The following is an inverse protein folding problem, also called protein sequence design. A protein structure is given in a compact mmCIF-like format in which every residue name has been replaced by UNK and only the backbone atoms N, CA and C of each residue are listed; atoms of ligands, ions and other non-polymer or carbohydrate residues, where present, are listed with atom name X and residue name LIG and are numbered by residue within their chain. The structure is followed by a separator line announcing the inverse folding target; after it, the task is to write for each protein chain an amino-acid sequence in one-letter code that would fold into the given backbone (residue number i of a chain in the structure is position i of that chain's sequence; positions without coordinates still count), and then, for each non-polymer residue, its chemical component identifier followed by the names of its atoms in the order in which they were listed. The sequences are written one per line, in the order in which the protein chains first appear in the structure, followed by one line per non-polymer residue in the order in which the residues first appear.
data_IF_588708156792
#
_entry.id   IF_588708156792
#
_cell.length_a   1.000
_cell.length_b   1.000
_cell.length_c   1.000
_cell.angle_alpha   90.00
_cell.angle_beta   90.00
_cell.angle_gamma   90.00
#
_symmetry.space_group_name_H-M   'P 1'
#
loop_
_entity.id
_entity.type
_entity.pdbx_description
1 polymer ?
#
# COMPACT_ATOMS: atom_id res chain seq x y z
N UNK A 1 84.49 -64.06 -42.01
CA UNK A 1 83.32 -63.44 -41.48
C UNK A 1 84.02 -61.73 -40.68
N UNK A 2 84.00 -60.97 -41.58
CA UNK A 2 84.43 -59.83 -41.09
C UNK A 2 83.68 -58.42 -42.43
N UNK A 3 82.62 -59.14 -42.67
CA UNK A 3 81.64 -58.23 -43.77
C UNK A 3 80.57 -57.74 -43.43
N UNK A 4 79.99 -58.41 -42.59
CA UNK A 4 78.43 -58.89 -42.35
C UNK A 4 78.28 -57.98 -40.65
N UNK A 5 79.20 -57.62 -39.79
CA UNK A 5 78.88 -56.93 -38.64
C UNK A 5 78.78 -55.31 -38.97
N UNK A 6 79.53 -55.12 -40.38
CA UNK A 6 79.53 -53.37 -40.41
C UNK A 6 78.04 -53.19 -40.42
N UNK A 7 77.65 -54.00 -41.70
CA UNK A 7 76.15 -53.49 -42.05
C UNK A 7 75.09 -53.42 -40.97
N UNK A 8 74.89 -54.33 -40.08
CA UNK A 8 74.24 -54.19 -38.53
C UNK A 8 74.41 -53.32 -38.16
N UNK A 9 75.68 -52.55 -37.98
CA UNK A 9 75.21 -51.32 -36.96
C UNK A 9 75.32 -49.79 -37.54
N UNK A 10 75.22 -49.87 -38.92
CA UNK A 10 74.85 -48.70 -39.83
C UNK A 10 73.62 -48.69 -39.38
N UNK A 11 72.34 -49.88 -39.71
CA UNK A 11 71.05 -49.79 -39.39
C UNK A 11 70.78 -49.51 -38.88
N UNK A 12 71.10 -49.69 -37.21
CA UNK A 12 70.72 -49.75 -36.18
C UNK A 12 71.03 -48.28 -35.42
N UNK A 13 72.21 -47.39 -36.12
CA UNK A 13 72.53 -46.04 -36.09
C UNK A 13 71.04 -45.17 -37.06
N UNK A 14 71.04 -45.54 -37.73
CA UNK A 14 69.77 -44.83 -38.97
C UNK A 14 68.64 -44.76 -38.06
N UNK A 15 68.13 -45.85 -37.48
CA UNK A 15 66.64 -45.98 -37.00
C UNK A 15 66.66 -45.22 -35.64
N UNK A 16 67.69 -45.38 -34.67
CA UNK A 16 67.93 -44.59 -33.51
C UNK A 16 67.65 -42.93 -33.77
N UNK A 17 68.25 -42.75 -35.15
CA UNK A 17 68.39 -41.11 -35.49
C UNK A 17 67.20 -40.77 -36.21
N UNK A 18 66.63 -41.56 -36.67
CA UNK A 18 64.82 -41.52 -37.10
C UNK A 18 63.59 -41.57 -35.86
N UNK A 19 64.27 -42.17 -34.62
CA UNK A 19 63.09 -41.71 -33.53
C UNK A 19 63.39 -40.23 -32.88
N UNK A 20 65.11 -39.69 -32.91
CA UNK A 20 64.43 -39.02 -32.08
C UNK A 20 64.28 -37.32 -32.93
N UNK A 21 63.93 -37.79 -33.85
CA UNK A 21 62.95 -36.34 -35.11
C UNK A 21 61.66 -36.06 -35.22
N UNK A 22 60.71 -36.74 -34.50
CA UNK A 22 59.06 -37.00 -34.53
C UNK A 22 59.07 -37.12 -33.25
N UNK A 23 59.04 -36.33 -32.32
CA UNK A 23 58.31 -35.99 -30.99
C UNK A 23 57.50 -34.59 -31.84
N UNK A 24 56.39 -34.50 -32.30
CA UNK A 24 55.50 -33.14 -32.19
C UNK A 24 55.88 -32.28 -31.22
N UNK A 25 55.87 -31.23 -31.15
CA UNK A 25 55.82 -30.48 -29.81
C UNK A 25 54.51 -30.59 -29.35
N UNK A 26 54.07 -31.26 -28.06
CA UNK A 26 52.91 -31.02 -27.21
C UNK A 26 52.78 -29.78 -27.06
N UNK A 27 52.62 -28.59 -27.87
CA UNK A 27 52.18 -27.24 -27.16
C UNK A 27 51.10 -27.59 -26.06
N UNK A 28 51.93 -27.64 -24.96
CA UNK A 28 51.03 -27.16 -23.75
C UNK A 28 49.92 -26.40 -23.82
N UNK A 29 48.88 -26.69 -23.87
CA UNK A 29 47.60 -26.13 -24.09
C UNK A 29 47.37 -25.80 -23.28
N UNK A 30 47.86 -24.11 -23.12
CA UNK A 30 47.12 -22.71 -22.42
C UNK A 30 46.23 -22.41 -21.86
N UNK A 31 45.81 -22.17 -20.36
CA UNK A 31 44.70 -22.15 -20.08
C UNK A 31 43.88 -20.66 -20.14
N UNK A 32 43.49 -20.31 -21.11
CA UNK A 32 43.11 -18.28 -21.10
C UNK A 32 43.22 -17.84 -19.96
N UNK A 33 43.73 -16.37 -19.94
CA UNK A 33 43.31 -15.55 -18.70
C UNK A 33 42.39 -15.10 -18.11
N UNK A 34 41.62 -15.66 -19.31
CA UNK A 34 39.73 -14.94 -18.79
C UNK A 34 39.08 -16.31 -18.26
N UNK A 35 39.51 -17.22 -18.56
CA UNK A 35 38.93 -17.88 -17.51
C UNK A 35 38.88 -18.07 -15.83
N UNK A 36 37.48 -17.53 -16.04
CA UNK A 36 37.53 -16.81 -13.81
C UNK A 36 37.73 -18.68 -12.84
N UNK A 37 37.30 -19.31 -13.38
CA UNK A 37 37.68 -20.94 -12.83
C UNK A 37 38.30 -21.60 -13.35
N UNK A 38 39.44 -21.24 -13.89
CA UNK A 38 40.66 -22.16 -14.20
C UNK A 38 39.77 -23.09 -15.69
N UNK A 39 40.89 -23.91 -16.37
CA UNK A 39 40.65 -25.01 -17.02
C UNK A 39 40.55 -26.25 -17.11
N UNK A 40 39.55 -26.63 -17.96
CA UNK A 40 39.01 -28.66 -17.99
C UNK A 40 40.80 -28.93 -18.57
N UNK A 41 41.34 -30.46 -17.44
CA UNK A 41 42.38 -30.64 -17.39
C UNK A 41 42.90 -30.68 -19.37
N UNK A 42 44.39 -30.34 -19.44
CA UNK A 42 44.50 -30.76 -20.88
C UNK A 42 43.77 -29.74 -22.05
N UNK A 43 43.37 -29.13 -21.58
CA UNK A 43 42.38 -28.22 -22.39
C UNK A 43 42.41 -26.51 -22.24
N UNK A 44 42.05 -25.83 -23.36
CA UNK A 44 41.89 -24.59 -23.32
C UNK A 44 40.28 -24.35 -22.77
N UNK A 45 39.70 -24.90 -22.81
CA UNK A 45 38.23 -24.73 -22.44
C UNK A 45 38.32 -24.24 -20.86
N UNK A 46 37.31 -23.00 -20.67
CA UNK A 46 36.83 -22.50 -19.33
C UNK A 46 36.02 -23.94 -18.26
N UNK A 47 36.16 -23.79 -17.05
CA UNK A 47 35.53 -24.86 -16.40
C UNK A 47 34.34 -23.62 -15.94
N UNK A 48 33.10 -24.58 -16.14
CA UNK A 48 31.47 -23.61 -15.55
C UNK A 48 32.07 -23.25 -14.33
N UNK A 49 30.83 -22.46 -13.78
CA UNK A 49 30.89 -22.10 -12.22
C UNK A 49 30.92 -23.37 -11.48
N UNK A 50 31.61 -23.39 -10.16
CA UNK A 50 30.99 -24.57 -9.25
C UNK A 50 29.32 -24.36 -8.96
N UNK A 51 28.55 -25.64 -8.72
CA UNK A 51 27.49 -25.50 -8.83
C UNK A 51 27.01 -24.70 -7.52
N UNK A 52 25.62 -23.40 -7.62
CA UNK A 52 25.48 -23.42 -6.62
C UNK A 52 24.60 -23.77 -5.19
N UNK A 53 25.62 -24.23 -4.26
CA UNK A 53 25.47 -25.16 -3.53
C UNK A 53 24.23 -24.13 -2.19
N UNK A 54 22.78 -24.23 -1.99
CA UNK A 54 22.47 -23.82 -0.55
C UNK A 54 22.88 -23.98 0.17
N UNK A 55 23.27 -23.11 0.90
CA UNK A 55 24.09 -23.09 2.51
C UNK A 55 23.29 -24.05 3.51
N UNK A 56 23.83 -25.13 4.67
CA UNK A 56 23.02 -25.98 5.38
C UNK A 56 22.29 -24.67 6.24
N UNK A 57 22.97 -23.57 6.44
CA UNK A 57 22.35 -22.86 7.37
C UNK A 57 20.92 -21.86 7.05
N UNK A 58 20.67 -22.31 5.74
CA UNK A 58 19.00 -21.43 4.87
C UNK A 58 18.41 -22.74 6.03
N UNK A 59 17.96 -22.23 7.01
CA UNK A 59 16.44 -22.93 7.60
C UNK A 59 15.15 -23.16 6.66
N UNK A 60 15.12 -22.37 5.24
CA UNK A 60 13.93 -22.29 4.79
C UNK A 60 14.55 -22.32 3.41
N UNK A 61 15.68 -22.93 2.79
CA UNK A 61 15.99 -23.56 1.48
C UNK A 61 16.24 -21.40 1.16
N UNK A 62 16.96 -21.97 -0.24
CA UNK A 62 17.38 -20.62 -1.17
C UNK A 62 16.29 -20.19 -2.13
N UNK A 63 16.78 -18.95 -2.46
CA UNK A 63 15.97 -18.68 -4.05
C UNK A 63 16.78 -18.61 -4.68
N UNK A 64 15.44 -19.00 -6.35
CA UNK A 64 15.70 -20.01 -7.16
C UNK A 64 16.90 -19.44 -8.01
N UNK A 65 18.14 -20.39 -8.30
CA UNK A 65 19.47 -19.75 -9.11
C UNK A 65 20.49 -19.24 -8.24
N UNK A 66 20.78 -19.11 -6.79
CA UNK A 66 21.59 -18.23 -5.68
C UNK A 66 21.50 -19.22 -4.01
N UNK A 67 22.58 -18.59 -3.78
CA UNK A 67 23.22 -19.28 -2.56
C UNK A 67 22.42 -18.59 -1.19
N UNK A 68 21.64 -17.75 -1.62
CA UNK A 68 20.93 -16.71 -0.75
C UNK A 68 19.55 -17.09 -0.09
N UNK A 69 19.67 -17.24 1.24
CA UNK A 69 18.72 -17.68 1.99
C UNK A 69 17.30 -17.50 1.92
N UNK A 70 16.28 -18.18 1.91
CA UNK A 70 14.78 -17.17 2.08
C UNK A 70 14.79 -17.03 3.37
N UNK A 71 14.58 -15.77 3.78
CA UNK A 71 14.16 -15.14 4.99
C UNK A 71 12.45 -15.50 5.14
N UNK A 72 12.22 -15.59 6.10
CA UNK A 72 11.01 -16.08 7.03
C UNK A 72 10.21 -14.62 7.03
N UNK A 73 9.35 -14.53 6.07
CA UNK A 73 8.26 -13.50 5.84
C UNK A 73 7.68 -13.09 7.67
N UNK A 74 8.51 -11.89 7.55
CA UNK A 74 7.90 -11.63 9.05
C UNK A 74 6.55 -11.09 9.32
N UNK A 75 5.57 -11.51 9.10
CA UNK A 75 4.23 -11.17 9.81
C UNK A 75 4.47 -10.18 10.89
N UNK A 76 4.42 -8.90 10.80
CA UNK A 76 4.49 -8.26 11.87
C UNK A 76 3.04 -8.50 12.79
N UNK A 77 2.63 -9.81 13.84
CA UNK A 77 1.85 -9.89 14.79
C UNK A 77 1.08 -8.47 14.86
N UNK A 78 0.21 -8.02 14.29
CA UNK A 78 -0.12 -6.69 15.11
C UNK A 78 -1.36 -7.02 16.03
N UNK A 79 -1.57 -6.15 17.34
CA UNK A 79 -2.32 -6.21 18.37
C UNK A 79 -3.72 -6.66 17.78
N UNK A 80 -4.16 -7.32 18.87
CA UNK A 80 -5.66 -7.67 18.33
C UNK A 80 -6.31 -6.76 19.58
N UNK A 81 -7.05 -6.15 18.74
CA UNK A 81 -8.26 -5.63 19.56
C UNK A 81 -10.02 -5.94 19.85
N UNK A 82 -9.91 -5.99 20.94
CA UNK A 82 -11.63 -6.18 21.33
C UNK A 82 -12.35 -5.34 22.24
N UNK A 83 -11.67 -4.32 22.50
CA UNK A 83 -12.16 -3.27 23.19
C UNK A 83 -11.31 -2.14 22.48
N UNK A 84 -12.47 -0.87 23.28
CA UNK A 84 -12.05 0.63 22.67
C UNK A 84 -10.58 1.17 23.80
N UNK A 85 -9.80 1.54 23.39
CA UNK A 85 -8.65 2.73 23.96
C UNK A 85 -7.79 3.01 23.26
N UNK A 86 -6.36 3.49 24.04
CA UNK A 86 -5.32 4.28 23.31
C UNK A 86 -4.66 2.92 22.73
N UNK A 87 -4.17 3.43 20.95
CA UNK A 87 -3.38 2.52 20.67
C UNK A 87 -2.10 2.96 20.43
N UNK A 88 -1.08 2.46 20.57
CA UNK A 88 0.26 2.86 20.69
C UNK A 88 1.44 1.86 19.77
N UNK A 89 0.65 1.01 18.96
CA UNK A 89 1.01 -0.32 18.02
C UNK A 89 0.23 -0.28 17.20
N UNK A 90 0.62 -0.72 15.84
CA UNK A 90 -0.01 -1.57 15.02
C UNK A 90 -1.25 -2.35 15.39
N UNK A 91 -2.71 -2.26 14.98
CA UNK A 91 -3.71 -3.09 15.71
C UNK A 91 -5.03 -3.53 14.44
N UNK A 92 -5.19 -4.62 15.07
CA UNK A 92 -6.43 -5.25 14.18
C UNK A 92 -7.09 -5.66 14.81
N UNK A 93 -8.76 -5.24 14.84
CA UNK A 93 -9.82 -5.50 15.11
C UNK A 93 -10.27 -7.17 15.00
N UNK A 94 -10.64 -7.77 16.34
CA UNK A 94 -11.13 -9.04 15.53
C UNK A 94 -12.41 -9.10 16.00
N UNK A 95 -13.12 -7.72 16.46
CA UNK A 95 -14.59 -8.25 17.07
C UNK A 95 -15.24 -6.71 16.89
N UNK A 96 -16.87 -6.47 16.63
CA UNK A 96 -16.60 -5.38 17.01
C UNK A 96 -17.02 -4.41 18.41
N UNK A 97 -16.82 -3.34 18.30
CA UNK A 97 -16.22 -2.60 19.99
C UNK A 97 -17.77 -1.39 19.81
N UNK A 98 -17.95 -0.85 21.39
CA UNK A 98 -19.37 0.59 21.86
C UNK A 98 -18.06 1.11 22.54
N UNK A 99 -18.42 2.34 22.46
CA UNK A 99 -18.55 3.25 23.61
C UNK A 99 -19.25 4.57 23.45
N UNK A 100 -19.77 5.13 24.35
CA UNK A 100 -20.44 6.14 24.61
C UNK A 100 -19.47 7.54 24.67
N UNK A 101 -17.88 7.68 24.93
CA UNK A 101 -17.34 8.30 25.02
C UNK A 101 -16.34 7.73 23.31
N UNK A 102 -15.15 8.44 23.35
CA UNK A 102 -14.07 8.23 21.77
C UNK A 102 -14.13 6.98 22.14
N UNK A 103 -13.62 5.88 21.00
CA UNK A 103 -13.30 4.53 21.50
C UNK A 103 -11.79 4.16 21.27
N UNK A 104 -11.83 5.06 20.08
CA UNK A 104 -10.14 4.98 19.84
C UNK A 104 -9.10 5.73 19.35
N UNK A 105 -8.22 5.86 20.47
CA UNK A 105 -6.87 7.31 20.45
C UNK A 105 -5.61 6.91 19.59
N UNK A 106 -5.46 7.37 18.86
CA UNK A 106 -3.95 6.55 18.92
C UNK A 106 -3.11 7.69 19.19
N UNK A 107 -2.48 7.07 19.85
CA UNK A 107 -1.26 7.31 21.13
C UNK A 107 -0.22 7.48 20.79
N UNK A 108 0.28 7.15 19.56
CA UNK A 108 1.82 7.15 18.69
C UNK A 108 1.96 7.28 17.10
N UNK A 109 2.64 8.23 16.42
CA UNK A 109 2.95 7.83 14.95
C UNK A 109 3.56 6.68 14.74
N UNK A 110 3.11 6.48 13.33
CA UNK A 110 3.26 5.33 12.38
C UNK A 110 2.72 4.02 12.58
N UNK A 111 1.62 4.66 13.17
CA UNK A 111 0.21 3.38 13.82
C UNK A 111 -0.87 3.15 12.82
N UNK A 112 -1.12 1.93 12.54
CA UNK A 112 -1.93 1.67 12.04
C UNK A 112 -3.02 0.76 12.76
N UNK A 113 -3.96 1.08 12.38
CA UNK A 113 -5.40 0.22 12.80
C UNK A 113 -6.13 0.21 11.49
N UNK A 114 -6.02 -1.35 11.09
CA UNK A 114 -7.28 -2.19 10.82
C UNK A 114 -8.27 -2.75 11.07
N UNK A 115 -9.90 -2.00 10.86
CA UNK A 115 -10.55 -2.85 12.09
C UNK A 115 -11.20 -3.70 11.05
N UNK A 116 -10.91 -4.52 10.01
CA UNK A 116 -11.40 -5.84 9.92
C UNK A 116 -12.85 -5.62 9.51
N UNK A 117 -13.36 -4.63 9.15
CA UNK A 117 -14.79 -4.61 8.76
C UNK A 117 -15.42 -4.75 10.36
N UNK A 118 -15.22 -4.63 11.24
CA UNK A 118 -16.13 -4.81 12.13
C UNK A 118 -16.25 -3.32 12.61
N UNK A 119 -17.42 -3.23 13.23
CA UNK A 119 -18.13 -1.83 13.71
C UNK A 119 -17.95 -1.10 15.07
N UNK A 120 -17.69 0.03 15.04
CA UNK A 120 -17.37 0.93 16.09
C UNK A 120 -18.56 1.60 16.23
N UNK A 121 -19.60 1.25 17.15
CA UNK A 121 -20.91 2.12 17.61
C UNK A 121 -20.69 2.70 18.48
N UNK A 122 -21.51 3.72 18.60
CA UNK A 122 -21.07 5.32 19.42
C UNK A 122 -22.49 5.78 20.31
N UNK A 123 -22.75 6.23 20.60
CA UNK A 123 -24.19 7.22 21.31
C UNK A 123 -24.72 7.76 21.22
N UNK A 124 -24.13 8.50 20.45
CA UNK A 124 -24.00 10.43 19.87
C UNK A 124 -23.82 11.21 21.03
N UNK A 125 -23.13 11.14 21.91
CA UNK A 125 -22.87 11.48 23.19
C UNK A 125 -21.58 13.03 22.53
N UNK A 126 -22.22 14.25 23.38
CA UNK A 126 -21.37 15.10 22.70
C UNK A 126 -19.64 15.30 23.12
N UNK A 127 -18.83 15.49 21.90
CA UNK A 127 -17.58 15.54 21.74
C UNK A 127 -16.97 13.61 22.19
N UNK A 128 -17.92 12.92 21.13
CA UNK A 128 -17.39 11.41 21.30
C UNK A 128 -16.98 11.75 19.75
N UNK A 129 -15.82 10.92 19.82
CA UNK A 129 -15.21 10.38 18.27
C UNK A 129 -15.06 8.98 18.31
N UNK A 130 -15.33 8.22 17.06
CA UNK A 130 -14.70 6.99 17.32
C UNK A 130 -13.26 6.35 17.07
N UNK A 131 -12.52 7.13 16.60
CA UNK A 131 -11.46 7.05 15.90
C UNK A 131 -11.18 8.87 16.05
N UNK A 132 -9.83 8.93 16.88
CA UNK A 132 -9.33 10.73 17.02
C UNK A 132 -7.63 10.07 16.62
N UNK A 133 -7.71 11.14 16.20
CA UNK A 133 -6.28 11.10 16.04
C UNK A 133 -5.41 12.63 15.89
N UNK A 134 -4.57 12.99 17.27
CA UNK A 134 -4.64 13.99 17.61
C UNK A 134 -2.89 14.40 17.81
N UNK A 135 -2.08 15.11 17.32
CA UNK A 135 -0.72 15.49 17.35
C UNK A 135 0.18 14.30 16.80
N UNK A 136 -0.58 13.86 15.38
CA UNK A 136 0.34 12.31 15.31
C UNK A 136 0.54 12.58 14.19
N UNK A 137 1.39 11.97 13.36
CA UNK A 137 1.67 11.43 12.25
C UNK A 137 1.77 10.13 11.25
N UNK A 138 1.97 9.92 10.36
CA UNK A 138 1.76 8.34 9.68
C UNK A 138 0.79 7.32 10.30
N UNK A 139 -0.32 7.79 10.14
CA UNK A 139 -1.14 6.83 10.74
C UNK A 139 -1.93 6.45 10.00
N UNK A 140 -2.34 5.02 9.38
CA UNK A 140 -3.39 4.40 8.60
C UNK A 140 -4.26 4.10 9.13
N UNK A 141 -6.12 4.76 8.86
CA UNK A 141 -6.71 3.65 9.59
C UNK A 141 -7.84 2.89 8.28
N UNK A 142 -8.18 2.23 8.33
CA UNK A 142 -8.67 0.96 7.07
C UNK A 142 -9.22 -0.02 7.62
N UNK A 143 -10.60 -0.36 6.57
CA UNK A 143 -11.55 -0.93 6.73
C UNK A 143 -12.69 -1.08 7.93
N UNK A 144 -13.16 0.19 8.17
CA UNK A 144 -13.77 0.26 9.20
C UNK A 144 -15.51 0.79 9.60
N UNK A 145 -15.92 0.15 10.22
CA UNK A 145 -17.74 0.56 10.10
C UNK A 145 -18.12 1.51 11.54
N UNK A 146 -18.35 2.58 11.14
CA UNK A 146 -18.51 3.52 11.94
C UNK A 146 -19.85 4.22 12.46
N UNK A 147 -20.64 4.54 13.34
CA UNK A 147 -22.14 4.94 13.68
C UNK A 147 -21.92 5.48 15.01
N UNK A 148 -22.80 6.33 14.89
CA UNK A 148 -23.36 7.03 16.19
C UNK A 148 -22.67 7.51 17.14
N UNK A 149 -21.71 8.61 16.21
CA UNK A 149 -20.51 9.95 17.38
C UNK A 149 -21.12 10.75 17.16
N UNK A 150 -20.34 11.84 17.83
CA UNK A 150 -20.61 13.16 17.12
C UNK A 150 -19.47 13.39 16.46
N UNK A 151 -18.24 12.81 16.10
CA UNK A 151 -17.81 12.92 14.55
C UNK A 151 -17.15 11.30 14.58
N UNK A 152 -16.97 10.64 13.30
CA UNK A 152 -16.90 9.15 13.29
C UNK A 152 -15.27 9.12 13.52
N UNK A 153 -14.84 10.55 12.61
CA UNK A 153 -13.31 10.46 12.54
C UNK A 153 -13.48 12.02 12.90
N UNK A 154 -11.95 11.92 13.57
CA UNK A 154 -11.63 13.49 14.01
C UNK A 154 -9.98 13.20 14.19
N UNK A 155 -9.26 14.09 12.88
CA UNK A 155 -7.91 14.15 12.74
C UNK A 155 -8.04 16.12 13.23
N UNK A 156 -6.75 16.02 14.22
CA UNK A 156 -6.86 17.52 14.59
C UNK A 156 -4.68 17.38 14.21
N UNK A 157 -4.22 18.50 14.06
CA UNK A 157 -2.94 18.76 14.11
C UNK A 157 -2.46 17.61 13.80
N UNK A 158 -2.84 17.02 12.70
CA UNK A 158 -2.22 15.70 12.03
C UNK A 158 -1.47 15.71 10.96
N UNK A 159 -0.12 15.09 9.92
CA UNK A 159 -0.27 15.12 8.83
C UNK A 159 0.21 13.51 8.90
N UNK A 160 0.36 13.20 7.04
CA UNK A 160 0.33 12.32 6.60
C UNK A 160 -0.21 10.78 6.95
N UNK A 161 -2.09 11.06 7.38
CA UNK A 161 -2.94 10.39 7.50
C UNK A 161 -3.41 9.39 6.26
N UNK A 162 -3.84 8.41 6.63
CA UNK A 162 -4.91 8.13 5.43
C UNK A 162 -5.81 7.30 5.79
N UNK A 163 -6.94 7.22 5.40
CA UNK A 163 -8.07 6.65 5.62
C UNK A 163 -8.27 5.56 4.14
N UNK A 164 -8.73 4.74 4.31
CA UNK A 164 -9.02 3.87 3.36
C UNK A 164 -10.33 2.90 3.55
N UNK A 165 -11.30 2.74 2.66
CA UNK A 165 -12.12 1.69 3.03
C UNK A 165 -13.21 1.97 4.44
N UNK A 166 -13.87 3.10 4.37
CA UNK A 166 -14.69 3.05 5.81
C UNK A 166 -16.19 3.75 5.13
N UNK A 167 -16.76 2.72 6.34
CA UNK A 167 -18.10 3.55 6.12
C UNK A 167 -18.37 4.43 7.36
N UNK A 168 -18.84 5.54 7.67
CA UNK A 168 -19.24 6.59 8.22
C UNK A 168 -21.03 6.82 8.74
N UNK A 169 -21.45 6.24 9.22
CA UNK A 169 -22.87 6.94 9.55
C UNK A 169 -23.45 7.41 10.69
N UNK A 170 -24.66 8.24 10.68
CA UNK A 170 -25.53 8.94 11.75
C UNK A 170 -24.88 9.59 12.70
N UNK A 171 -23.65 10.25 12.79
CA UNK A 171 -23.02 10.84 13.37
C UNK A 171 -23.67 12.59 13.50
N UNK A 172 -23.91 12.75 14.74
CA UNK A 172 -24.62 14.27 15.25
C UNK A 172 -23.39 15.38 14.87
N UNK A 173 -22.59 15.60 14.38
CA UNK A 173 -21.83 16.27 13.48
C UNK A 173 -20.99 15.75 12.20
N UNK A 174 -19.54 15.80 11.80
CA UNK A 174 -19.25 15.34 10.54
C UNK A 174 -19.14 14.12 10.58
N UNK A 175 -19.07 13.26 9.30
CA UNK A 175 -18.46 12.11 9.40
C UNK A 175 -16.97 12.05 9.67
N UNK A 176 -16.49 12.56 8.62
CA UNK A 176 -14.79 13.04 8.96
C UNK A 176 -14.71 14.33 8.88
N UNK A 177 -13.82 14.55 10.24
CA UNK A 177 -13.40 16.02 10.11
C UNK A 177 -11.80 16.09 10.24
N UNK A 178 -11.57 16.95 9.89
CA UNK A 178 -9.90 17.23 9.40
C UNK A 178 -9.38 18.62 9.90
N UNK A 179 -8.66 18.99 11.11
CA UNK A 179 -8.96 20.21 11.59
C UNK A 179 -7.39 20.58 11.44
N UNK A 180 -6.98 21.57 10.95
CA UNK A 180 -5.36 22.07 11.29
C UNK A 180 -4.31 21.09 10.90
N UNK A 181 -4.79 20.92 9.87
CA UNK A 181 -3.79 19.26 9.39
C UNK A 181 -3.50 19.07 7.77
N UNK A 182 -2.30 18.21 7.68
CA UNK A 182 -1.58 18.23 5.94
C UNK A 182 -1.57 17.06 6.07
N UNK A 183 -1.86 16.97 4.26
CA UNK A 183 -0.85 15.41 3.81
C UNK A 183 -1.77 14.45 4.22
N UNK A 184 -3.32 14.34 4.42
CA UNK A 184 -4.30 13.66 4.52
C UNK A 184 -4.89 13.24 3.11
N UNK A 185 -5.05 11.33 3.07
CA UNK A 185 -5.34 11.06 1.99
C UNK A 185 -6.95 10.17 2.44
N UNK A 186 -7.65 10.71 1.68
CA UNK A 186 -9.14 9.65 2.13
C UNK A 186 -9.59 9.50 0.84
N UNK A 187 -9.67 8.21 0.69
CA UNK A 187 -9.83 7.26 -0.14
C UNK A 187 -11.01 6.09 -0.16
N UNK A 188 -11.97 5.90 -0.87
CA UNK A 188 -13.51 5.10 -0.62
C UNK A 188 -13.92 4.45 0.48
N UNK A 189 -14.17 5.96 1.02
CA UNK A 189 -14.90 6.20 1.77
C UNK A 189 -16.95 6.38 1.39
N UNK A 190 -17.23 5.92 2.18
CA UNK A 190 -18.62 6.16 2.33
C UNK A 190 -19.30 6.80 3.96
N UNK A 191 -19.52 7.84 3.48
CA UNK A 191 -20.13 9.08 4.72
C UNK A 191 -21.81 9.33 4.20
N UNK A 192 -22.77 9.23 5.49
CA UNK A 192 -23.82 9.57 5.05
C UNK A 192 -24.53 9.63 6.27
N UNK A 193 -25.75 11.17 6.32
CA UNK A 193 -26.52 10.70 7.20
C UNK A 193 -26.01 11.93 8.72
N UNK A 194 -24.87 12.22 8.09
CA UNK A 194 -23.97 13.08 9.15
C UNK A 194 -24.56 14.69 9.12
N UNK A 195 -25.09 15.31 10.08
CA UNK A 195 -25.56 16.62 10.92
C UNK A 195 -25.09 17.25 10.35
N UNK A 196 -23.45 17.79 10.27
CA UNK A 196 -22.69 18.38 9.60
C UNK A 196 -22.38 18.39 8.32
N UNK A 197 -21.61 17.73 8.33
CA UNK A 197 -21.16 17.06 6.77
C UNK A 197 -20.51 15.86 6.66
N UNK A 198 -20.63 15.47 5.55
CA UNK A 198 -19.97 13.53 4.72
C UNK A 198 -18.21 13.78 5.90
N UNK A 199 -17.33 14.80 4.90
CA UNK A 199 -16.04 15.60 5.02
C UNK A 199 -16.06 16.75 5.44
N UNK A 200 -15.35 17.19 6.42
CA UNK A 200 -15.18 18.56 7.06
C UNK A 200 -13.93 18.88 7.20
N UNK A 201 -13.74 19.99 6.44
CA UNK A 201 -11.99 20.67 6.10
C UNK A 201 -11.91 21.69 6.67
N UNK A 202 -11.04 22.13 8.14
CA UNK A 202 -10.85 23.38 8.63
C UNK A 202 -9.23 23.94 8.68
N UNK A 203 -9.04 24.66 8.13
CA UNK A 203 -7.68 25.23 8.12
C UNK A 203 -6.53 24.35 8.00
N UNK A 204 -6.43 23.39 7.17
CA UNK A 204 -5.88 22.37 6.71
C UNK A 204 -5.29 22.66 4.95
N UNK A 205 -4.19 22.00 4.76
CA UNK A 205 -3.98 21.82 3.76
C UNK A 205 -3.61 19.96 2.96
N UNK A 206 -3.44 20.26 1.61
CA UNK A 206 -3.03 19.04 0.71
C UNK A 206 -3.37 18.03 1.20
N UNK A 207 -4.90 18.20 1.12
CA UNK A 207 -6.27 17.01 1.20
C UNK A 207 -6.32 16.37 -0.22
N UNK A 208 -6.70 15.15 -0.28
CA UNK A 208 -6.44 14.06 -1.42
C UNK A 208 -7.91 13.62 -0.86
N UNK A 209 -9.10 14.07 -1.66
CA UNK A 209 -10.00 13.06 -1.84
C UNK A 209 -9.73 11.99 -3.03
N UNK A 210 -10.15 11.10 -3.17
CA UNK A 210 -10.64 9.99 -4.08
C UNK A 210 -11.49 9.09 -4.30
N UNK A 211 -12.58 8.93 -5.02
CA UNK A 211 -13.48 7.63 -4.88
C UNK A 211 -14.06 7.35 -3.67
N UNK A 212 -14.55 8.58 -3.19
CA UNK A 212 -15.49 8.94 -2.17
C UNK A 212 -16.90 8.89 -2.49
N UNK A 213 -17.82 8.41 -1.61
CA UNK A 213 -19.30 8.28 -1.67
C UNK A 213 -20.24 9.18 -0.44
N UNK A 214 -20.08 10.49 -1.03
CA UNK A 214 -20.55 11.60 0.03
C UNK A 214 -22.43 11.90 -0.10
N UNK A 215 -23.01 11.09 0.55
CA UNK A 215 -24.38 11.66 0.25
C UNK A 215 -25.37 11.62 1.97
N UNK A 216 -26.78 11.82 1.70
CA UNK A 216 -27.27 11.93 2.50
C UNK A 216 -27.14 13.21 4.11
N UNK A 217 -26.27 13.50 3.85
CA UNK A 217 -25.13 14.83 4.80
C UNK A 217 -26.15 15.98 4.89
N UNK A 218 -25.91 16.89 5.53
CA UNK A 218 -26.08 18.07 5.16
C UNK A 218 -25.11 18.95 4.59
N UNK A 219 -24.08 18.83 4.70
CA UNK A 219 -22.86 19.35 3.50
C UNK A 219 -22.50 17.92 3.24
N UNK A 220 -22.45 17.98 1.44
CA UNK A 220 -21.32 16.90 1.10
C UNK A 220 -19.81 16.62 1.53
N UNK A 221 -18.83 17.87 1.05
CA UNK A 221 -18.09 18.11 1.49
C UNK A 221 -17.80 19.69 1.71
N UNK A 222 -17.31 20.25 3.36
CA UNK A 222 -17.25 22.03 3.64
C UNK A 222 -15.83 22.00 3.92
N UNK A 223 -15.50 23.11 3.56
CA UNK A 223 -14.07 23.44 3.36
C UNK A 223 -13.72 25.03 3.49
N UNK A 224 -13.46 25.03 4.96
CA UNK A 224 -12.91 26.32 5.19
C UNK A 224 -11.65 27.08 5.57
N UNK A 225 -11.44 27.87 5.01
CA UNK A 225 -9.79 28.18 4.96
C UNK A 225 -8.45 27.25 4.55
N UNK A 226 -9.22 26.03 3.92
CA UNK A 226 -8.06 24.96 3.36
C UNK A 226 -7.78 24.86 2.13
N UNK A 227 -6.55 24.59 1.57
CA UNK A 227 -5.49 25.19 0.67
C UNK A 227 -5.06 23.96 -0.49
N UNK A 228 -4.66 24.10 -1.27
CA UNK A 228 -3.75 22.57 -1.73
C UNK A 228 -4.43 21.43 -1.94
N UNK A 229 -6.06 21.63 -2.18
CA UNK A 229 -6.43 20.24 -2.16
C UNK A 229 -6.87 19.61 -3.32
N UNK A 230 -6.96 18.38 -3.82
CA UNK A 230 -7.52 17.86 -4.80
C UNK A 230 -8.10 16.60 -4.70
N UNK A 231 -9.66 17.05 -5.05
CA UNK A 231 -10.77 16.22 -5.35
C UNK A 231 -10.68 15.31 -6.93
N UNK A 232 -10.41 14.08 -6.82
CA UNK A 232 -10.77 13.26 -7.90
C UNK A 232 -11.68 12.31 -8.10
N UNK A 233 -12.50 11.88 -9.04
CA UNK A 233 -13.01 10.02 -8.65
C UNK A 233 -14.57 10.48 -7.63
N UNK A 234 -14.77 11.23 -6.71
CA UNK A 234 -15.50 11.39 -6.29
C UNK A 234 -17.01 11.03 -6.38
N UNK A 235 -18.09 10.74 -5.16
CA UNK A 235 -19.76 10.77 -5.44
C UNK A 235 -20.41 11.66 -4.51
N UNK A 236 -20.16 13.09 -4.74
CA UNK A 236 -20.48 13.98 -3.57
C UNK A 236 -22.05 14.45 -4.09
N UNK A 237 -22.86 13.76 -3.57
CA UNK A 237 -24.42 13.94 -4.38
C UNK A 237 -25.68 13.52 -3.05
N UNK A 238 -26.61 14.25 -3.36
CA UNK A 238 -27.88 14.19 -2.52
C UNK A 238 -27.69 14.70 -1.56
N UNK A 239 -26.71 16.04 -1.07
CA UNK A 239 -26.56 16.56 0.48
C UNK A 239 -27.83 17.45 0.71
N UNK A 240 -27.72 17.91 1.40
CA UNK A 240 -29.26 18.35 2.07
C UNK A 240 -29.35 20.17 2.07
N UNK A 241 -27.95 20.42 1.67
CA UNK A 241 -27.29 22.05 1.92
C UNK A 241 -27.07 22.39 0.91
N UNK A 242 -25.61 21.56 0.38
CA UNK A 242 -24.93 21.76 -0.81
C UNK A 242 -23.68 20.30 -0.86
N UNK A 243 -23.53 20.39 -2.02
CA UNK A 243 -22.77 19.08 -2.28
C UNK A 243 -21.32 19.14 -1.85
N UNK A 244 -20.79 20.55 -2.12
CA UNK A 244 -19.44 21.24 -1.94
C UNK A 244 -19.75 22.79 -1.74
N UNK A 245 -19.07 22.96 -0.16
CA UNK A 245 -18.75 24.58 0.36
C UNK A 245 -17.59 24.82 0.58
N UNK A 246 -16.97 26.02 -0.02
CA UNK A 246 -15.66 26.20 0.26
C UNK A 246 -15.81 27.78 0.33
N UNK A 247 -15.04 27.82 1.62
CA UNK A 247 -14.89 29.13 2.24
C UNK A 247 -13.22 29.46 2.54
N UNK A 248 -12.82 30.36 1.72
CA UNK A 248 -11.32 31.05 1.36
C UNK A 248 -10.62 29.65 1.05
N UNK A 249 -10.84 28.85 0.52
CA UNK A 249 -10.51 27.74 0.04
C UNK A 249 -9.41 27.79 -1.15
N UNK A 250 -8.72 26.75 -1.49
CA UNK A 250 -7.55 26.18 -2.65
C UNK A 250 -8.07 25.01 -2.88
N UNK A 251 -9.47 24.45 -3.61
CA UNK A 251 -9.83 23.17 -3.82
C UNK A 251 -9.64 23.16 -5.35
N UNK A 252 -8.58 22.36 -5.78
CA UNK A 252 -8.75 21.91 -7.50
C UNK A 252 -9.52 20.91 -7.80
N UNK A 253 -10.55 20.59 -8.70
CA UNK A 253 -11.72 19.55 -8.43
C UNK A 253 -11.13 19.02 -9.98
N UNK A 254 -10.34 18.63 -10.53
CA UNK A 254 -9.48 18.26 -12.08
C UNK A 254 -10.26 17.02 -12.59
N UNK A 255 -10.97 16.11 -12.07
CA UNK A 255 -11.35 14.64 -12.61
C UNK A 255 -12.43 14.24 -12.38
N UNK A 256 -13.69 13.97 -13.27
CA UNK A 256 -14.44 12.51 -12.80
C UNK A 256 -15.14 12.95 -11.35
N UNK A 257 -15.71 14.16 -10.76
CA UNK A 257 -16.47 14.43 -9.50
C UNK A 257 -17.44 14.13 -10.45
N UNK A 258 -19.07 13.78 -9.63
CA UNK A 258 -20.22 13.66 -9.56
C UNK A 258 -20.11 14.58 -8.18
N UNK A 259 -20.73 15.59 -8.57
CA UNK A 259 -21.73 16.58 -7.67
C UNK A 259 -22.75 17.48 -8.39
N UNK A 260 -23.67 18.07 -7.50
CA UNK A 260 -24.84 18.95 -7.79
C UNK A 260 -24.41 20.44 -7.69
N UNK A 261 -24.51 20.44 -6.41
CA UNK A 261 -24.26 21.96 -5.94
C UNK A 261 -22.88 22.34 -5.44
N UNK A 262 -22.28 23.20 -5.86
CA UNK A 262 -20.67 23.14 -5.67
C UNK A 262 -20.48 24.99 -5.45
N UNK A 263 -19.79 25.35 -4.17
CA UNK A 263 -19.43 26.99 -4.21
C UNK A 263 -17.83 26.74 -4.87
N UNK A 264 -17.18 25.67 -5.17
CA UNK A 264 -15.95 26.01 -5.17
C UNK A 264 -15.62 25.83 -6.85
N UNK A 265 -14.35 25.76 -7.15
CA UNK A 265 -13.83 25.73 -8.57
C UNK A 265 -13.34 24.26 -8.96
N UNK A 266 -14.69 23.04 -8.68
CA UNK A 266 -14.40 21.88 -8.76
C UNK A 266 -15.75 21.76 -10.13
N UNK A 267 -14.95 20.94 -10.89
CA UNK A 267 -15.41 20.12 -12.28
C UNK A 267 -16.03 18.90 -12.00
N UNK A 268 -18.12 19.23 -11.93
CA UNK A 268 -18.29 18.29 -11.47
C UNK A 268 -19.41 17.85 -12.89
N UNK A 269 -19.17 16.79 -13.23
CA UNK A 269 -20.14 16.11 -13.74
C UNK A 269 -21.55 15.75 -12.62
N UNK A 270 -22.88 16.29 -13.40
CA UNK A 270 -23.76 16.17 -12.79
C UNK A 270 -24.02 14.81 -11.90
N UNK A 271 -24.83 14.55 -10.62
CA UNK A 271 -25.64 13.35 -10.45
C UNK A 271 -26.24 12.71 -11.43
N UNK A 272 -26.06 11.22 -11.34
CA UNK A 272 -27.19 10.71 -12.25
C UNK A 272 -28.42 10.06 -11.70
N UNK A 273 -29.76 10.93 -12.21
CA UNK A 273 -30.41 10.60 -11.67
C UNK A 273 -30.52 9.25 -10.78
N UNK A 274 -31.29 9.01 -10.16
CA UNK A 274 -31.80 7.77 -9.48
C UNK A 274 -32.54 7.32 -10.76
N UNK A 275 -32.18 5.99 -10.83
CA UNK A 275 -33.04 4.96 -12.05
C UNK A 275 -34.79 5.16 -11.68
N UNK A 276 -35.22 5.52 -12.41
CA UNK A 276 -37.00 5.53 -12.37
C UNK A 276 -36.97 3.93 -11.99
N UNK A 277 -37.35 3.61 -10.60
CA UNK A 277 -37.88 1.94 -10.18
C UNK A 277 -37.88 2.34 -9.02
N UNK A 278 -37.91 2.75 -7.66
CA UNK A 278 -37.88 3.03 -6.61
C UNK A 278 -39.01 3.99 -6.21
N UNK A 279 -40.11 3.59 -6.62
CA UNK A 279 -41.38 4.10 -6.31
C UNK A 279 -41.40 4.18 -4.80
N UNK A 280 -41.32 5.08 -3.79
CA UNK A 280 -41.46 5.44 -2.44
C UNK A 280 -42.77 4.56 -2.37
N UNK A 281 -43.22 3.71 -1.47
CA UNK A 281 -44.85 2.97 -0.97
C UNK A 281 -45.14 3.90 -0.37
N UNK A 282 -45.25 4.88 0.01
CA UNK A 282 -46.19 6.24 1.00
C UNK A 282 -46.77 7.45 0.07
N UNK A 283 -47.03 7.08 -1.13
CA UNK A 283 -48.02 7.68 -2.08
C UNK A 283 -49.10 6.69 -2.67
N UNK A 284 -49.74 5.95 -1.82
CA UNK A 284 -51.19 5.36 -2.59
C UNK A 284 -52.09 6.36 -2.04
N UNK A 285 -52.67 7.12 -2.57
CA UNK A 285 -54.00 7.93 -2.23
C UNK A 285 -54.77 6.76 -1.82
N UNK A 286 -55.74 6.34 -0.87
CA UNK A 286 -56.67 5.64 -0.59
C UNK A 286 -58.09 6.71 -1.35
N UNK A 287 -58.45 6.15 -2.28
CA UNK A 287 -59.54 6.09 -2.82
C UNK A 287 -60.23 4.85 -3.76
#
# INVERSE_FOLDING_TARGET
MRKEAIALLLVVVIVAAFWFFTRPNEEEVKCPSTCKYGCILGTAQCREPPPLVCPSTCKLGCKPGTDECVQEVVVLKTKSVVECGVLTANSTMISNVSSDSTCFVIGTDNTTLDCGWHKITGRKAAESYAIRIKNRNNVTIKNCIIEDYSSGISIDSSSNVHLSNIMVEDSTGSGISVISSADVYIEKVSSSKNTIAGVDLVSSSSIILSRNSLFNNYIGVSAKNSNFSEFFYNTICSNNFTDVDCENSGILGEKENSCGESQCSIECIPCDPPLPGHVNSSEIPEE
#
